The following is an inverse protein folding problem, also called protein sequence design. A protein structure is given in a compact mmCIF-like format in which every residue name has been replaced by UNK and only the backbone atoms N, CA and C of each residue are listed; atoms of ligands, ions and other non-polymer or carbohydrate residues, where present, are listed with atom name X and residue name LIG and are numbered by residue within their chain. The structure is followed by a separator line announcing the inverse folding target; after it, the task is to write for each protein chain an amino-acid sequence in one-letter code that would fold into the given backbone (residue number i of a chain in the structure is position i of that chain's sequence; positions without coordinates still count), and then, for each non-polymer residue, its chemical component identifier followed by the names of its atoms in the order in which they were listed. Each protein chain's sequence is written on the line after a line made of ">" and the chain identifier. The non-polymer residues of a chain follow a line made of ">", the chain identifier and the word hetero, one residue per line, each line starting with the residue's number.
data_IF_142777627808
#
_entry.id   IF_142777627808
#
_cell.length_a   1.000
_cell.length_b   1.000
_cell.length_c   1.000
_cell.angle_alpha   90.00
_cell.angle_beta   90.00
_cell.angle_gamma   90.00
#
_symmetry.space_group_name_H-M   'P 1'
#
loop_
_entity.id
_entity.type
_entity.pdbx_description
1 polymer ?
#
# COMPACT_ATOMS: atom_id res chain seq x y z
N UNK A 1 71.42 -41.69 -6.42
CA UNK A 1 70.74 -41.49 -5.83
C UNK A 1 69.18 -40.60 -6.44
N UNK A 2 68.13 -40.85 -6.21
CA UNK A 2 67.10 -40.00 -7.01
C UNK A 2 66.10 -39.48 -6.50
N UNK A 3 65.97 -38.36 -6.71
CA UNK A 3 64.81 -36.65 -6.68
C UNK A 3 63.62 -37.03 -6.83
N UNK A 4 62.55 -37.27 -6.53
CA UNK A 4 61.29 -37.40 -7.02
C UNK A 4 60.67 -35.72 -6.97
N UNK A 5 59.62 -35.73 -8.48
CA UNK A 5 59.27 -34.72 -8.91
C UNK A 5 57.78 -34.39 -7.44
N UNK A 6 57.87 -33.51 -7.24
CA UNK A 6 56.51 -32.95 -6.53
C UNK A 6 55.53 -32.97 -7.11
N UNK A 7 54.14 -33.23 -7.24
CA UNK A 7 53.09 -33.49 -8.16
C UNK A 7 52.29 -31.77 -7.50
N UNK A 8 51.95 -30.95 -8.56
CA UNK A 8 51.36 -29.73 -7.99
C UNK A 8 49.89 -29.78 -7.66
N UNK A 9 49.63 -29.90 -6.28
CA UNK A 9 48.16 -30.13 -5.51
C UNK A 9 47.60 -28.42 -5.78
N UNK A 10 47.97 -28.27 -6.88
CA UNK A 10 47.36 -26.23 -7.33
C UNK A 10 45.97 -26.12 -7.92
N UNK A 11 45.27 -27.26 -8.20
CA UNK A 11 44.23 -27.47 -9.04
C UNK A 11 42.54 -27.87 -7.90
N UNK A 12 42.98 -28.43 -7.15
CA UNK A 12 41.96 -28.61 -6.24
C UNK A 12 40.93 -27.33 -5.57
N UNK A 13 42.07 -26.22 -5.15
CA UNK A 13 41.44 -24.80 -4.35
C UNK A 13 40.59 -23.94 -5.08
N UNK A 14 41.03 -24.17 -6.56
CA UNK A 14 40.34 -22.92 -7.55
C UNK A 14 39.24 -23.26 -7.78
N UNK A 15 38.90 -24.83 -7.79
CA UNK A 15 37.55 -25.63 -8.18
C UNK A 15 36.33 -25.24 -7.37
N UNK A 16 36.73 -25.43 -5.79
CA UNK A 16 36.10 -25.28 -4.46
C UNK A 16 35.58 -23.37 -4.26
N UNK A 17 36.64 -22.42 -4.85
CA UNK A 17 36.37 -21.12 -4.69
C UNK A 17 35.31 -21.17 -5.72
N UNK A 18 35.34 -21.17 -6.78
CA UNK A 18 34.34 -20.77 -8.07
C UNK A 18 32.91 -21.06 -7.88
N UNK A 19 32.87 -22.60 -7.37
CA UNK A 19 31.76 -23.52 -6.70
C UNK A 19 31.01 -22.79 -5.78
N UNK A 20 31.74 -21.84 -4.72
CA UNK A 20 31.03 -21.21 -3.50
C UNK A 20 30.10 -20.01 -4.32
N UNK A 21 30.88 -19.33 -5.30
CA UNK A 21 30.54 -17.75 -5.74
C UNK A 21 29.23 -18.01 -6.14
N UNK A 22 28.69 -19.36 -6.91
CA UNK A 22 27.43 -19.65 -7.43
C UNK A 22 26.03 -19.67 -6.81
N UNK A 23 26.48 -19.24 -5.53
CA UNK A 23 24.84 -19.78 -4.56
C UNK A 23 24.27 -18.51 -3.65
N UNK A 24 24.84 -17.34 -4.57
CA UNK A 24 24.27 -16.29 -4.05
C UNK A 24 23.28 -15.01 -5.59
N UNK A 25 21.79 -16.26 -4.67
CA UNK A 25 21.08 -16.04 -5.38
C UNK A 25 20.66 -15.11 -4.74
N UNK A 26 20.25 -13.56 -4.99
CA UNK A 26 19.68 -12.37 -4.16
C UNK A 26 18.99 -12.39 -3.23
N UNK A 27 18.66 -12.19 -2.26
CA UNK A 27 17.82 -12.49 -1.32
C UNK A 27 16.02 -11.74 -2.29
N UNK A 28 14.99 -12.24 -2.36
CA UNK A 28 13.84 -11.24 -2.86
C UNK A 28 13.58 -10.00 -2.43
N UNK A 29 13.85 -8.81 -3.41
CA UNK A 29 13.28 -7.59 -2.76
C UNK A 29 12.15 -7.58 -2.57
N UNK A 30 11.05 -8.23 -2.64
CA UNK A 30 9.62 -8.31 -2.81
C UNK A 30 8.98 -9.40 -1.99
N UNK A 31 8.22 -8.77 -0.78
CA UNK A 31 7.10 -9.24 -0.57
C UNK A 31 5.92 -9.39 -1.24
N UNK A 32 5.16 -10.84 -1.24
CA UNK A 32 3.86 -10.67 -2.42
C UNK A 32 2.65 -10.42 -1.30
N UNK A 33 2.17 -9.55 -1.49
CA UNK A 33 0.84 -9.35 -0.59
C UNK A 33 -0.91 -10.29 -1.03
N UNK A 34 -1.38 -11.13 -0.77
CA UNK A 34 -2.00 -12.14 -1.67
C UNK A 34 -3.41 -12.27 -1.10
N UNK A 35 -4.65 -11.96 -1.94
CA UNK A 35 -5.54 -12.05 -0.88
C UNK A 35 -6.33 -13.43 -2.38
N UNK A 36 -6.24 -14.59 -2.56
CA UNK A 36 -7.36 -15.25 -3.48
C UNK A 36 -8.69 -15.11 -3.50
N UNK A 37 -8.92 -15.20 -2.43
CA UNK A 37 -10.57 -15.09 -2.30
C UNK A 37 -10.92 -13.66 -2.99
N UNK A 38 -10.36 -12.54 -2.23
CA UNK A 38 -11.06 -11.16 -2.98
C UNK A 38 -10.35 -11.16 -4.11
N UNK A 39 -8.90 -12.15 -4.65
CA UNK A 39 -8.30 -11.36 -5.96
C UNK A 39 -7.63 -10.23 -5.81
N UNK A 40 -7.11 -9.54 -5.36
CA UNK A 40 -6.10 -8.43 -4.81
C UNK A 40 -4.85 -8.96 -4.13
N UNK A 41 -4.01 -8.46 -4.99
CA UNK A 41 -2.60 -8.71 -4.93
C UNK A 41 -1.69 -7.20 -4.86
N UNK A 42 -1.04 -7.32 -4.25
CA UNK A 42 0.02 -6.24 -4.54
C UNK A 42 1.54 -6.67 -3.77
N UNK A 43 2.93 -5.88 -3.97
CA UNK A 43 3.91 -6.13 -3.74
C UNK A 43 4.71 -5.14 -2.91
N UNK A 44 5.07 -5.40 -2.26
CA UNK A 44 5.81 -4.60 -1.25
C UNK A 44 7.33 -5.36 -0.64
N UNK A 45 8.32 -3.88 -0.14
CA UNK A 45 9.40 -4.61 -0.17
C UNK A 45 9.74 -5.45 0.91
N UNK A 46 10.44 -6.43 0.58
CA UNK A 46 11.23 -6.73 1.68
C UNK A 46 11.47 -6.74 3.35
N UNK A 47 11.77 -5.53 3.25
CA UNK A 47 11.94 -4.82 4.67
C UNK A 47 11.15 -4.43 5.32
N UNK A 48 9.57 -4.08 4.38
CA UNK A 48 8.02 -4.04 5.23
C UNK A 48 7.89 -4.92 6.48
N UNK A 49 7.04 -4.78 7.52
CA UNK A 49 6.80 -5.38 8.37
C UNK A 49 4.81 -5.79 8.12
N UNK A 50 4.34 -7.18 8.07
CA UNK A 50 3.01 -6.85 7.92
C UNK A 50 2.83 -7.10 9.81
N UNK A 51 2.26 -6.24 9.91
CA UNK A 51 1.70 -5.85 11.42
C UNK A 51 0.05 -6.08 11.41
N UNK A 52 -0.87 -6.83 10.86
CA UNK A 52 -2.21 -6.76 10.41
C UNK A 52 -2.69 -7.66 11.46
N UNK A 53 -1.82 -8.52 12.42
CA UNK A 53 -2.11 -8.81 13.27
C UNK A 53 -3.02 -7.88 15.36
N UNK A 54 -2.20 -6.61 14.75
CA UNK A 54 -2.51 -5.60 15.53
C UNK A 54 -3.67 -4.88 15.20
N UNK A 55 -4.39 -4.89 13.71
CA UNK A 55 -5.85 -4.62 13.77
C UNK A 55 -6.84 -6.09 14.43
N UNK A 56 -7.51 -5.06 15.39
CA UNK A 56 -9.17 -6.14 16.44
C UNK A 56 -10.06 -6.36 14.53
N UNK A 57 -10.56 -7.82 14.77
CA UNK A 57 -11.61 -7.88 13.72
C UNK A 57 -13.00 -6.43 13.83
N UNK A 58 -13.07 -6.24 15.11
CA UNK A 58 -13.86 -5.22 15.38
C UNK A 58 -14.13 -4.48 15.35
N UNK A 59 -12.16 -3.86 14.39
CA UNK A 59 -12.04 -2.25 14.32
C UNK A 59 -12.33 -2.02 13.19
N UNK A 60 -12.98 -0.82 13.09
CA UNK A 60 -13.36 -0.45 11.65
C UNK A 60 -12.02 0.61 11.19
N UNK A 61 -11.72 -0.10 9.90
CA UNK A 61 -10.57 1.12 9.38
C UNK A 61 -11.02 2.12 8.73
N UNK A 62 -10.48 3.26 8.66
CA UNK A 62 -10.86 4.90 8.22
C UNK A 62 -12.33 4.83 8.49
N UNK A 63 -13.06 4.60 9.34
CA UNK A 63 -14.29 4.41 9.72
C UNK A 63 -15.54 3.33 9.03
N UNK A 64 -14.97 2.64 8.00
CA UNK A 64 -15.71 2.05 7.62
C UNK A 64 -16.17 0.73 8.51
N UNK A 65 -17.25 0.06 8.08
CA UNK A 65 -17.64 -0.78 9.55
C UNK A 65 -17.23 -1.83 9.07
N UNK A 66 -16.49 -2.82 10.26
CA UNK A 66 -15.90 -3.79 10.35
C UNK A 66 -16.63 -5.13 10.06
N UNK A 67 -18.01 -5.02 10.30
CA UNK A 67 -18.77 -5.85 9.58
C UNK A 67 -19.09 -6.50 7.60
N UNK A 68 -18.75 -5.19 7.63
CA UNK A 68 -18.39 -4.78 5.77
C UNK A 68 -17.17 -5.44 5.21
N UNK A 69 -15.81 -5.41 6.19
CA UNK A 69 -14.73 -5.89 5.82
C UNK A 69 -14.43 -6.97 5.41
N UNK A 70 -14.06 -7.05 4.06
CA UNK A 70 -13.73 -8.68 3.69
C UNK A 70 -12.19 -8.71 4.08
N UNK A 71 -11.60 -7.99 4.02
CA UNK A 71 -10.02 -8.33 4.30
C UNK A 71 -9.59 -6.92 4.36
N UNK A 72 -8.36 -6.98 5.28
CA UNK A 72 -7.67 -5.77 5.82
C UNK A 72 -6.03 -6.44 5.98
N UNK A 73 -5.32 -5.74 4.99
CA UNK A 73 -3.79 -6.17 5.55
C UNK A 73 -2.79 -4.73 6.10
N UNK A 74 -1.94 -4.86 6.41
CA UNK A 74 -0.95 -3.74 7.41
C UNK A 74 -0.18 -3.55 6.69
N UNK A 75 1.14 -3.19 6.48
CA UNK A 75 2.45 -3.25 6.49
C UNK A 75 2.72 -2.00 7.05
N UNK A 76 4.12 -2.06 7.66
CA UNK A 76 5.02 -0.70 8.21
C UNK A 76 6.57 -1.07 7.84
N UNK A 77 7.12 0.15 7.23
CA UNK A 77 8.35 0.38 7.11
C UNK A 77 9.11 0.82 7.92
N UNK A 78 8.99 1.14 8.83
CA UNK A 78 9.18 1.76 10.21
C UNK A 78 10.30 0.40 11.10
N UNK A 79 11.52 1.38 11.32
CA UNK A 79 12.21 0.41 12.25
C UNK A 79 11.57 -0.40 13.42
N UNK A 80 10.79 -0.08 14.13
CA UNK A 80 9.80 -0.15 15.37
C UNK A 80 7.99 -0.78 14.83
N UNK A 81 7.88 -1.30 13.79
CA UNK A 81 6.52 -1.53 12.93
C UNK A 81 5.38 -1.50 13.91
N UNK A 82 4.16 -0.41 13.25
CA UNK A 82 3.14 -0.91 14.27
C UNK A 82 1.52 -0.40 13.61
N UNK A 83 0.71 -1.03 13.29
CA UNK A 83 -0.89 -0.43 12.74
C UNK A 83 -0.96 0.87 12.89
N UNK A 84 -0.64 1.18 13.68
CA UNK A 84 -1.00 2.54 14.44
C UNK A 84 0.26 3.71 13.11
N UNK A 85 0.97 3.19 12.39
CA UNK A 85 1.88 4.01 11.94
C UNK A 85 0.66 4.26 10.43
N UNK A 86 -0.29 3.21 10.13
CA UNK A 86 -1.20 3.33 9.01
C UNK A 86 -2.71 3.54 9.13
N UNK A 87 -2.72 3.69 10.31
CA UNK A 87 -4.04 4.23 10.61
C UNK A 87 -4.05 5.26 11.77
N UNK A 88 -3.46 5.55 12.69
CA UNK A 88 -3.06 6.80 13.48
C UNK A 88 -2.87 7.83 12.93
N UNK A 89 -3.00 8.91 13.81
CA UNK A 89 -3.54 10.61 13.58
C UNK A 89 -2.11 10.81 12.83
N UNK A 90 -0.89 10.86 13.72
CA UNK A 90 0.28 11.13 13.52
C UNK A 90 1.05 10.97 12.47
N UNK A 91 1.54 11.67 11.26
CA UNK A 91 2.48 10.86 10.17
C UNK A 91 3.59 10.19 10.55
N UNK A 92 3.90 9.23 9.99
CA UNK A 92 5.17 7.98 10.26
C UNK A 92 5.86 8.80 9.36
N UNK A 93 6.82 8.43 10.26
CA UNK A 93 8.43 9.04 9.57
C UNK A 93 8.94 7.87 8.43
N UNK A 94 8.31 6.52 8.53
CA UNK A 94 8.36 5.85 7.46
C UNK A 94 7.10 5.36 6.87
N UNK A 95 7.27 4.75 5.27
CA UNK A 95 5.68 4.34 4.81
C UNK A 95 5.20 3.20 5.79
N UNK A 96 3.97 3.97 5.42
CA UNK A 96 3.11 2.47 6.17
C UNK A 96 1.69 2.41 5.25
N UNK A 97 1.43 0.81 5.22
CA UNK A 97 0.50 1.12 3.96
C UNK A 97 -0.87 0.16 4.61
N UNK A 98 -2.19 0.56 4.23
CA UNK A 98 -3.27 -0.48 4.46
C UNK A 98 -3.98 -0.85 2.96
N UNK A 99 -4.18 -2.18 2.83
CA UNK A 99 -4.70 -2.87 1.62
C UNK A 99 -6.32 -2.96 2.71
N UNK A 100 -7.30 -2.77 1.98
CA UNK A 100 -8.65 -3.10 2.27
C UNK A 100 -9.97 -3.36 1.01
N UNK A 101 -10.44 -4.49 1.38
CA UNK A 101 -11.56 -4.90 0.50
C UNK A 101 -12.61 -4.91 1.29
N UNK A 102 -13.86 -4.17 1.12
CA UNK A 102 -14.96 -4.63 1.48
C UNK A 102 -15.99 -4.28 0.72
N UNK A 103 -17.42 -4.98 1.05
CA UNK A 103 -18.65 -5.04 0.44
C UNK A 103 -19.88 -4.14 0.45
N UNK A 104 -20.11 -3.66 -0.70
CA UNK A 104 -21.12 -2.34 -0.20
C UNK A 104 -22.90 -3.00 -0.55
N UNK A 105 -23.81 -2.89 0.42
CA UNK A 105 -25.19 -3.53 0.68
C UNK A 105 -25.60 -2.44 -0.76
N UNK A 106 -26.27 -3.42 -2.00
CA UNK A 106 -26.99 -2.80 -2.87
C UNK A 106 -27.41 -1.66 -2.89
N UNK A 107 -28.42 -1.10 -1.64
CA UNK A 107 -28.96 -0.17 -1.62
C UNK A 107 -27.76 0.60 -1.84
N UNK A 108 -26.42 0.65 -1.94
CA UNK A 108 -25.37 1.38 -1.86
C UNK A 108 -25.03 1.96 -3.06
N UNK A 109 -24.90 0.86 -3.87
CA UNK A 109 -24.06 0.29 -5.27
C UNK A 109 -24.49 1.03 -5.87
N UNK A 110 -25.70 1.63 -6.83
CA UNK A 110 -25.98 2.92 -7.33
C UNK A 110 -25.21 4.37 -6.88
N UNK A 111 -25.01 4.35 -6.55
CA UNK A 111 -24.11 5.87 -5.86
C UNK A 111 -22.63 5.59 -5.97
N UNK A 112 -22.03 4.44 -6.06
CA UNK A 112 -20.71 4.54 -6.33
C UNK A 112 -19.86 5.20 -7.56
N UNK A 113 -19.50 6.36 -7.49
CA UNK A 113 -18.93 7.21 -8.78
C UNK A 113 -17.44 6.79 -8.74
N UNK A 114 -16.81 7.67 -9.37
CA UNK A 114 -15.53 7.94 -9.10
C UNK A 114 -15.20 8.62 -8.23
N UNK A 115 -15.71 9.67 -7.87
CA UNK A 115 -15.55 10.64 -6.90
C UNK A 115 -16.31 9.77 -5.26
N UNK A 116 -16.79 9.36 -5.68
CA UNK A 116 -16.94 8.20 -3.91
C UNK A 116 -15.72 7.76 -3.28
N UNK A 117 -15.06 7.20 -5.14
CA UNK A 117 -14.26 6.13 -4.43
C UNK A 117 -12.63 7.43 -3.95
N UNK A 118 -12.69 8.48 -4.64
CA UNK A 118 -11.77 9.52 -4.10
C UNK A 118 -11.86 9.75 -3.06
N UNK A 119 -13.35 9.77 -2.35
CA UNK A 119 -13.62 10.62 -1.18
C UNK A 119 -13.61 9.34 -0.30
N UNK A 120 -13.22 8.58 -0.35
CA UNK A 120 -13.55 6.89 0.14
C UNK A 120 -13.01 7.33 1.82
N UNK A 121 -12.25 7.79 2.13
CA UNK A 121 -11.79 8.04 3.30
C UNK A 121 -11.32 9.61 3.80
N UNK A 122 -10.75 10.32 2.91
CA UNK A 122 -11.12 12.10 3.31
C UNK A 122 -11.41 12.36 1.94
N UNK A 123 -12.19 13.74 2.03
CA UNK A 123 -12.70 14.80 0.32
C UNK A 123 -11.65 14.87 -0.45
N UNK A 124 -11.51 14.70 -1.70
CA UNK A 124 -10.64 14.25 -2.55
C UNK A 124 -11.05 15.32 -3.48
N UNK A 125 -12.19 15.02 -4.38
CA UNK A 125 -13.13 15.90 -5.31
C UNK A 125 -13.71 17.07 -5.12
N UNK A 126 -13.45 17.78 -6.31
CA UNK A 126 -13.68 19.17 -6.37
C UNK A 126 -15.03 19.12 -5.11
N UNK A 127 -16.23 18.48 -5.84
CA UNK A 127 -17.34 18.72 -4.93
C UNK A 127 -16.98 18.60 -3.71
N UNK A 128 -16.39 17.63 -3.09
CA UNK A 128 -16.45 17.13 -1.60
C UNK A 128 -15.52 18.80 -0.86
N UNK A 129 -14.62 18.61 -1.73
CA UNK A 129 -13.73 19.78 -1.15
C UNK A 129 -14.47 21.38 -1.19
N UNK A 130 -15.25 21.83 -1.91
CA UNK A 130 -16.10 22.87 -2.06
C UNK A 130 -17.53 23.07 -0.70
N UNK A 131 -18.30 21.41 -0.71
CA UNK A 131 -18.72 21.32 0.38
C UNK A 131 -17.96 21.00 2.10
N UNK A 132 -16.82 20.70 1.96
CA UNK A 132 -16.24 21.47 3.26
C UNK A 132 -15.60 22.72 3.29
N UNK A 133 -15.81 23.45 2.26
CA UNK A 133 -15.28 25.02 2.60
C UNK A 133 -16.30 25.74 3.18
N UNK A 134 -17.39 25.13 2.77
CA UNK A 134 -18.78 25.36 3.27
C UNK A 134 -19.60 24.91 4.54
N UNK A 135 -19.21 23.92 4.60
CA UNK A 135 -19.20 23.20 5.92
C UNK A 135 -18.27 22.59 6.61
N UNK A 136 -17.13 23.24 7.32
CA UNK A 136 -16.12 22.60 7.68
C UNK A 136 -16.36 21.43 8.85
N UNK A 137 -15.40 20.40 8.19
CA UNK A 137 -15.14 19.22 9.27
C UNK A 137 -13.98 19.41 10.37
N UNK A 138 -14.22 19.75 11.27
CA UNK A 138 -13.32 19.76 12.33
C UNK A 138 -11.98 18.83 12.31
N UNK A 139 -10.46 19.04 12.40
CA UNK A 139 -9.50 18.77 12.24
C UNK A 139 -8.78 17.99 10.90
N UNK A 140 -9.38 18.61 10.05
CA UNK A 140 -8.88 17.94 8.52
C UNK A 140 -8.98 19.76 7.67
N UNK A 141 -7.84 19.98 7.69
CA UNK A 141 -6.98 21.32 6.97
C UNK A 141 -5.37 21.49 6.14
N UNK A 142 -5.38 21.89 5.73
CA UNK A 142 -4.29 22.43 4.51
C UNK A 142 -4.35 21.14 3.22
N UNK A 143 -5.19 20.75 2.58
CA UNK A 143 -5.42 20.26 1.59
C UNK A 143 -4.43 20.46 0.44
N UNK A 144 -3.85 19.45 0.31
CA UNK A 144 -2.77 19.82 -1.37
C UNK A 144 -3.45 18.50 -1.96
N UNK A 145 -3.39 18.74 -3.80
CA UNK A 145 -3.46 17.37 -4.26
C UNK A 145 -2.27 17.64 -5.28
N UNK A 146 -1.80 16.80 -5.21
CA UNK A 146 -0.58 16.68 -6.12
C UNK A 146 -0.47 15.59 -7.02
N UNK A 147 -1.66 14.88 -7.32
CA UNK A 147 -1.64 14.05 -8.31
C UNK A 147 -3.21 13.49 -8.37
N UNK A 148 -4.14 13.12 -9.38
CA UNK A 148 -5.09 12.54 -9.12
C UNK A 148 -5.28 12.07 -10.46
N UNK A 149 -5.60 10.65 -10.89
CA UNK A 149 -5.65 9.80 -11.80
C UNK A 149 -7.13 9.08 -12.62
N UNK A 150 -8.19 9.14 -13.01
CA UNK A 150 -8.65 7.73 -14.04
C UNK A 150 -7.93 6.74 -14.03
N UNK A 151 -8.21 5.35 -13.84
CA UNK A 151 -7.80 4.27 -13.96
C UNK A 151 -8.69 3.31 -14.71
N UNK A 152 -8.50 2.40 -15.90
CA UNK A 152 -9.36 1.62 -16.25
C UNK A 152 -8.60 0.13 -16.80
N UNK A 153 -8.32 -0.25 -15.40
CA UNK A 153 -7.50 -1.77 -15.72
C UNK A 153 -8.09 -2.63 -16.37
N UNK A 154 -9.09 -2.62 -16.76
CA UNK A 154 -9.49 -4.09 -17.77
C UNK A 154 -11.01 -4.31 -16.90
N UNK A 155 -11.52 -5.89 -17.54
CA UNK A 155 -12.24 -6.68 -16.73
C UNK A 155 -13.56 -6.03 -15.74
N UNK A 156 -14.09 -5.43 -16.28
CA UNK A 156 -15.33 -4.56 -15.42
C UNK A 156 -14.84 -3.46 -14.24
N UNK A 157 -13.34 -3.18 -14.27
CA UNK A 157 -12.61 -2.76 -13.04
C UNK A 157 -12.63 -1.34 -13.27
N UNK A 158 -13.28 -0.08 -12.89
CA UNK A 158 -13.25 1.05 -12.64
C UNK A 158 -12.61 1.75 -11.51
N UNK A 159 -11.44 2.50 -11.76
CA UNK A 159 -11.01 3.03 -10.40
C UNK A 159 -10.18 4.54 -10.57
N UNK A 160 -9.74 5.12 -9.46
CA UNK A 160 -8.83 6.22 -9.02
C UNK A 160 -7.53 5.83 -8.20
N UNK A 161 -6.52 6.75 -9.08
CA UNK A 161 -5.39 6.89 -8.15
C UNK A 161 -5.23 8.60 -7.81
N UNK A 162 -5.45 8.86 -6.28
CA UNK A 162 -5.30 10.42 -6.01
C UNK A 162 -3.95 10.37 -4.88
N UNK A 163 -3.08 11.43 -5.29
CA UNK A 163 -2.01 11.57 -3.79
C UNK A 163 -2.16 12.67 -3.58
N UNK A 164 -2.37 13.04 -2.44
CA UNK A 164 -3.07 14.01 -1.19
C UNK A 164 -2.14 14.61 -0.47
N UNK A 165 -2.48 15.61 0.13
CA UNK A 165 -2.02 15.65 1.23
C UNK A 165 -3.73 16.32 2.22
N UNK A 166 -3.06 16.54 3.89
CA UNK A 166 -3.86 16.76 4.89
C UNK A 166 -3.59 17.29 6.00
N UNK A 167 -3.06 18.11 7.03
CA UNK A 167 -3.22 18.37 8.50
C UNK A 167 -4.33 17.60 9.10
N UNK A 168 -4.31 16.65 10.18
CA UNK A 168 -5.19 16.12 10.82
C UNK A 168 -5.46 16.01 12.29
N UNK A 169 -6.63 17.21 12.90
CA UNK A 169 -6.73 17.11 13.96
C UNK A 169 -5.30 18.13 14.31
N UNK A 170 -4.72 19.27 13.98
CA UNK A 170 -3.93 20.35 14.15
C UNK A 170 -2.44 19.68 14.06
N UNK A 171 -2.28 18.39 13.76
CA UNK A 171 -1.20 17.93 13.48
C UNK A 171 -0.79 18.02 12.40
N UNK A 172 0.94 17.85 11.98
CA UNK A 172 1.51 18.07 10.77
C UNK A 172 0.99 17.70 9.52
N UNK A 173 1.11 18.23 8.56
CA UNK A 173 0.54 17.82 6.82
C UNK A 173 1.28 16.39 6.87
N UNK A 174 0.63 15.15 6.12
CA UNK A 174 0.68 14.03 5.77
C UNK A 174 0.38 13.77 4.45
N UNK A 175 1.12 12.62 3.11
CA UNK A 175 0.59 12.34 2.38
C UNK A 175 0.24 11.45 2.21
N UNK A 176 -1.26 10.99 1.38
CA UNK A 176 -1.58 10.09 1.30
C UNK A 176 -1.59 9.67 -0.36
N UNK A 177 -1.31 8.06 -0.52
CA UNK A 177 -1.47 7.68 -2.10
C UNK A 177 -2.08 7.21 -1.79
N UNK A 178 -3.89 7.33 -2.36
CA UNK A 178 -4.59 6.24 -2.21
C UNK A 178 -5.10 5.46 -3.91
N UNK A 179 -5.70 4.42 -3.93
CA UNK A 179 -5.44 3.85 -5.10
C UNK A 179 -6.94 3.31 -5.04
N UNK A 180 -7.98 3.11 -5.36
CA UNK A 180 -9.39 3.16 -5.19
C UNK A 180 -9.99 2.00 -6.74
N UNK A 181 -10.31 0.67 -6.81
CA UNK A 181 -10.93 0.22 -7.52
C UNK A 181 -12.74 -0.35 -7.14
N UNK A 182 -13.38 -0.34 -7.95
CA UNK A 182 -14.96 -0.82 -7.82
C UNK A 182 -14.99 -2.23 -8.97
N UNK A 183 -15.88 -3.06 -8.93
CA UNK A 183 -16.11 -3.84 -10.12
C UNK A 183 -17.31 -3.32 -10.69
N UNK A 184 -17.72 -3.89 -11.80
CA UNK A 184 -18.54 -3.68 -12.86
C UNK A 184 -20.17 -3.84 -12.06
N UNK A 185 -20.57 -4.07 -10.86
CA UNK A 185 -22.10 -4.12 -10.22
C UNK A 185 -21.68 -3.22 -9.38
N UNK A 186 -20.33 -2.73 -8.56
CA UNK A 186 -20.32 -1.67 -7.67
C UNK A 186 -20.11 -2.57 -6.42
N UNK A 187 -20.17 -3.50 -6.20
CA UNK A 187 -20.51 -4.91 -5.09
C UNK A 187 -19.11 -4.90 -4.17
N UNK A 188 -18.45 -4.23 -4.98
CA UNK A 188 -16.57 -4.06 -3.97
C UNK A 188 -15.96 -3.14 -3.91
N UNK A 189 -15.39 -2.53 -2.97
CA UNK A 189 -14.49 -1.65 -3.17
C UNK A 189 -12.87 -2.06 -2.78
N UNK A 190 -12.22 -2.29 -3.68
CA UNK A 190 -10.68 -2.31 -3.24
C UNK A 190 -9.87 -1.20 -3.09
N UNK A 191 -9.39 -1.01 -1.91
CA UNK A 191 -8.76 0.24 -1.41
C UNK A 191 -7.18 -0.04 -0.97
N UNK A 192 -6.34 0.44 -2.19
CA UNK A 192 -4.62 0.83 -1.04
C UNK A 192 -4.65 2.03 -0.93
N UNK A 193 -3.73 2.27 0.46
CA UNK A 193 -3.30 3.38 1.10
C UNK A 193 -2.16 3.56 1.57
N UNK A 194 -1.44 4.34 1.17
CA UNK A 194 -0.31 4.56 1.67
C UNK A 194 0.12 6.22 2.35
N UNK A 195 0.70 5.92 3.23
CA UNK A 195 1.12 7.42 4.16
C UNK A 195 1.94 7.40 4.65
N UNK A 196 2.60 8.85 4.76
CA UNK A 196 3.82 9.31 5.56
C UNK A 196 3.83 10.76 5.70
N UNK A 197 4.90 10.98 6.30
CA UNK A 197 5.38 12.42 6.55
C UNK A 197 5.50 13.63 4.99
N UNK A 198 5.18 14.18 5.27
CA UNK A 198 5.80 15.23 4.04
C UNK A 198 7.44 14.52 3.61
N UNK A 199 8.15 14.78 4.29
CA UNK A 199 9.43 14.59 4.52
C UNK A 199 10.12 12.76 3.97
N UNK A 200 9.43 12.32 4.34
CA UNK A 200 9.36 10.82 4.02
C UNK A 200 9.19 10.45 2.73
N UNK A 201 7.89 11.59 2.17
CA UNK A 201 6.93 11.15 1.33
C UNK A 201 8.41 11.30 -0.24
N UNK A 202 8.87 12.30 0.19
CA UNK A 202 9.72 13.35 -0.81
C UNK A 202 11.02 12.12 -0.80
N UNK A 203 11.82 11.99 0.16
CA UNK A 203 12.66 10.54 0.16
C UNK A 203 12.18 9.62 -0.33
N UNK A 204 11.19 9.10 0.00
CA UNK A 204 10.28 7.73 -0.32
C UNK A 204 9.85 7.06 -1.57
N UNK A 205 9.52 8.18 -2.01
CA UNK A 205 8.16 8.55 -3.15
C UNK A 205 8.51 7.13 -4.46
N UNK A 206 9.76 6.88 -4.73
CA UNK A 206 10.05 5.98 -5.88
C UNK A 206 9.54 4.35 -5.06
N UNK A 207 10.07 4.63 -4.01
CA UNK A 207 9.20 2.97 -3.53
C UNK A 207 7.65 2.98 -2.97
N UNK A 208 7.45 4.01 -3.17
CA UNK A 208 5.89 4.29 -2.77
C UNK A 208 4.57 3.97 -3.40
N UNK A 209 5.79 4.76 -4.90
CA UNK A 209 5.51 4.62 -6.29
C UNK A 209 5.17 3.17 -6.87
N UNK A 210 6.07 2.58 -6.54
CA UNK A 210 6.91 0.53 -6.72
C UNK A 210 5.38 0.05 -6.32
N UNK A 211 5.03 0.57 -5.29
CA UNK A 211 4.12 -0.61 -4.40
C UNK A 211 2.62 0.13 -4.46
N UNK A 212 2.77 0.89 -5.12
CA UNK A 212 1.21 1.75 -5.57
C UNK A 212 0.84 1.55 -6.74
N UNK A 213 1.58 1.06 -7.81
CA UNK A 213 1.48 0.99 -9.07
C UNK A 213 1.50 -1.03 -8.89
N UNK A 214 1.52 -1.44 -7.97
CA UNK A 214 1.53 -3.04 -8.15
C UNK A 214 0.10 -3.50 -7.90
N UNK A 215 -0.61 -2.48 -7.32
CA UNK A 215 -2.11 -2.95 -6.73
C UNK A 215 -3.00 -3.47 -7.67
N UNK A 216 -3.13 -4.64 -8.16
CA UNK A 216 -3.88 -5.25 -8.70
C UNK A 216 -4.89 -5.81 -8.60
N UNK A 217 -6.16 -5.87 -9.11
CA UNK A 217 -7.56 -6.74 -8.74
C UNK A 217 -7.65 -7.27 -9.90
N UNK A 218 -8.49 -8.62 -9.74
CA UNK A 218 -8.68 -9.30 -11.05
C UNK A 218 -10.14 -9.60 -11.16
N UNK A 219 -10.74 -9.54 -12.06
CA UNK A 219 -12.75 -9.65 -11.88
C UNK A 219 -12.68 -11.47 -12.45
N UNK A 220 -13.71 -11.92 -12.84
CA UNK A 220 -14.53 -13.21 -12.67
C UNK A 220 -14.28 -13.16 -14.53
#
# INVERSE_FOLDING_TARGET
>A
MAARPATRRWGAAAVLAAALALTACGAPEWTYVTNKEERTYAKVPTSWRDVSAEVPPTQGVFGLDPARLNWVQVFDADAAPTAEHAMGLAPPSAPAMVVVVFTLPEQQRGSVSLDFLRDLVFPVSERSRTLLAMQPVAGLDDFTLYADQTLTPGDGLRGVRSIFSYAINGGPPQVFDQTAYTNDDASKIYLIMLRCSIECFAERGAEIDSVASSFTVREN
#
